data_IF_393043766425
#
_entry.id   IF_393043766425
#
_cell.length_a   1.000
_cell.length_b   1.000
_cell.length_c   1.000
_cell.angle_alpha   90.00
_cell.angle_beta   90.00
_cell.angle_gamma   90.00
#
_symmetry.space_group_name_H-M   'P 1'
#
loop_
_entity.id
_entity.type
_entity.pdbx_description
1 polymer ?
#
# COMPACT_ATOMS: atom_id res chain seq x y z
N UNK A 1 -52.49 -42.32 -15.87
CA UNK A 1 -51.86 -41.96 -14.39
C UNK A 1 -50.64 -42.26 -14.23
N UNK A 2 -50.33 -40.91 -13.85
CA UNK A 2 -48.70 -41.21 -14.29
C UNK A 2 -48.37 -39.31 -13.79
N UNK A 3 -48.23 -39.03 -12.33
CA UNK A 3 -48.29 -37.86 -11.55
C UNK A 3 -46.87 -37.89 -12.00
N UNK A 4 -45.90 -36.44 -12.64
CA UNK A 4 -44.82 -35.97 -13.07
C UNK A 4 -44.77 -34.27 -12.13
N UNK A 5 -44.00 -34.06 -10.76
CA UNK A 5 -44.03 -32.85 -10.12
C UNK A 5 -43.55 -31.67 -10.75
N UNK A 6 -44.19 -30.62 -11.39
CA UNK A 6 -43.72 -29.37 -11.41
C UNK A 6 -42.37 -29.00 -10.42
N UNK A 7 -41.08 -28.80 -10.92
CA UNK A 7 -40.56 -27.57 -10.12
C UNK A 7 -40.15 -26.44 -11.22
N UNK A 8 -40.64 -25.25 -10.76
CA UNK A 8 -40.51 -24.16 -11.10
C UNK A 8 -39.22 -23.69 -11.83
N UNK A 9 -39.08 -23.91 -13.48
CA UNK A 9 -37.90 -22.38 -14.00
C UNK A 9 -37.84 -21.09 -13.37
N UNK A 10 -36.79 -21.26 -12.90
CA UNK A 10 -36.43 -20.00 -13.18
C UNK A 10 -35.61 -19.62 -14.47
N UNK A 11 -36.58 -18.69 -15.32
CA UNK A 11 -35.67 -18.22 -16.40
C UNK A 11 -34.94 -16.94 -16.02
N UNK A 12 -34.01 -17.16 -15.73
CA UNK A 12 -32.81 -16.30 -15.68
C UNK A 12 -32.46 -15.54 -17.06
N UNK A 13 -33.30 -14.32 -17.41
CA UNK A 13 -32.84 -14.03 -18.37
C UNK A 13 -31.37 -13.06 -18.34
N UNK A 14 -30.47 -13.73 -19.27
CA UNK A 14 -29.19 -13.37 -19.62
C UNK A 14 -29.45 -11.62 -20.60
N UNK A 15 -28.89 -10.77 -19.50
CA UNK A 15 -28.59 -9.73 -19.73
C UNK A 15 -27.73 -9.20 -20.72
N UNK A 16 -27.84 -9.01 -21.86
CA UNK A 16 -27.01 -8.87 -22.71
C UNK A 16 -25.67 -8.34 -22.65
N UNK A 17 -24.15 -8.92 -22.26
CA UNK A 17 -23.22 -7.88 -21.86
C UNK A 17 -23.11 -6.53 -23.07
N UNK A 18 -22.87 -5.55 -22.99
CA UNK A 18 -22.90 -4.91 -24.09
C UNK A 18 -21.63 -5.51 -24.87
N UNK A 19 -22.02 -5.44 -26.19
CA UNK A 19 -20.79 -5.42 -27.24
C UNK A 19 -19.87 -4.69 -27.50
N UNK A 20 -18.63 -5.30 -27.22
CA UNK A 20 -17.81 -4.04 -27.45
C UNK A 20 -17.56 -4.09 -28.93
N UNK A 21 -18.48 -3.22 -29.70
CA UNK A 21 -18.72 -2.58 -31.06
C UNK A 21 -17.14 -1.72 -31.37
N UNK A 22 -16.08 -2.25 -32.42
CA UNK A 22 -15.76 -1.79 -33.24
C UNK A 22 -16.56 -0.78 -34.12
N UNK A 23 -16.29 0.46 -33.43
CA UNK A 23 -16.44 1.44 -34.66
C UNK A 23 -16.82 3.39 -34.30
N UNK A 24 -16.28 3.66 -33.15
CA UNK A 24 -15.99 5.03 -32.70
C UNK A 24 -14.32 5.23 -32.66
N UNK A 25 -14.43 6.46 -33.22
CA UNK A 25 -13.22 7.58 -33.39
C UNK A 25 -12.84 7.86 -31.76
N UNK A 26 -12.54 6.67 -30.72
CA UNK A 26 -12.84 7.15 -29.97
C UNK A 26 -11.43 8.52 -29.07
N UNK A 27 -11.63 9.37 -28.93
CA UNK A 27 -11.01 10.48 -28.35
C UNK A 27 -10.30 10.04 -26.92
N UNK A 28 -8.78 10.02 -27.13
CA UNK A 28 -8.51 9.72 -26.03
C UNK A 28 -9.40 10.76 -25.17
N UNK A 29 -9.94 10.10 -23.62
CA UNK A 29 -10.13 11.43 -22.34
C UNK A 29 -9.26 12.68 -22.48
N UNK A 30 -9.64 13.80 -22.50
CA UNK A 30 -9.13 15.48 -22.62
C UNK A 30 -10.23 15.86 -22.04
N UNK A 31 -9.72 17.14 -21.27
CA UNK A 31 -10.28 18.54 -21.36
C UNK A 31 -9.51 19.66 -21.69
N UNK A 32 -9.37 20.55 -22.46
CA UNK A 32 -8.48 21.31 -23.07
C UNK A 32 -8.56 22.69 -22.29
N UNK A 33 -10.15 22.58 -21.27
CA UNK A 33 -10.21 24.10 -21.19
C UNK A 33 -10.06 24.15 -19.57
N UNK A 34 -9.76 22.75 -19.36
CA UNK A 34 -8.87 22.19 -17.72
C UNK A 34 -7.40 22.78 -17.95
N UNK A 35 -7.15 21.97 -18.89
CA UNK A 35 -5.40 22.17 -19.47
C UNK A 35 -5.12 23.88 -19.27
N UNK A 36 -5.95 24.64 -19.91
CA UNK A 36 -5.50 25.86 -20.59
C UNK A 36 -5.69 26.93 -19.42
N UNK A 37 -6.38 25.95 -17.91
CA UNK A 37 -7.05 26.90 -16.79
C UNK A 37 -5.86 26.55 -16.03
N UNK A 38 -4.98 25.01 -16.01
CA UNK A 38 -3.77 25.15 -15.09
C UNK A 38 -2.83 26.02 -15.82
N UNK A 39 -2.61 26.06 -17.14
CA UNK A 39 -1.46 26.93 -17.25
C UNK A 39 -1.64 28.27 -17.43
N UNK A 40 -3.10 29.01 -17.44
CA UNK A 40 -3.26 30.35 -17.22
C UNK A 40 -2.93 30.60 -16.21
N UNK A 41 -3.83 30.08 -14.74
CA UNK A 41 -3.44 30.22 -13.46
C UNK A 41 -2.04 29.86 -12.86
N UNK A 42 -0.93 29.46 -13.68
CA UNK A 42 0.41 29.25 -13.32
C UNK A 42 1.15 30.18 -13.79
N UNK A 43 0.74 31.01 -14.91
CA UNK A 43 1.43 32.40 -15.15
C UNK A 43 0.86 33.05 -14.46
N UNK A 44 -0.01 33.49 -13.36
CA UNK A 44 -0.98 34.62 -13.17
C UNK A 44 -0.62 34.69 -11.32
N UNK A 45 -0.05 33.29 -10.77
CA UNK A 45 0.82 33.27 -9.51
C UNK A 45 1.52 32.24 -9.62
N UNK A 46 3.01 32.36 -8.55
CA UNK A 46 3.72 31.64 -8.02
C UNK A 46 3.15 30.51 -7.31
N UNK A 47 2.35 30.53 -6.42
CA UNK A 47 1.31 30.39 -5.28
C UNK A 47 0.47 28.80 -6.08
N UNK A 48 -0.12 29.18 -7.28
CA UNK A 48 -0.62 28.41 -8.44
C UNK A 48 0.31 27.33 -9.01
N UNK A 49 1.76 27.31 -8.98
CA UNK A 49 2.55 26.81 -9.54
C UNK A 49 2.69 26.03 -8.51
N UNK A 50 3.00 26.29 -7.25
CA UNK A 50 2.87 25.41 -6.26
C UNK A 50 2.27 24.10 -6.01
N UNK A 51 0.55 24.73 -5.88
CA UNK A 51 -0.37 23.94 -5.80
C UNK A 51 -0.19 22.62 -6.76
N UNK A 52 -0.24 23.35 -8.32
CA UNK A 52 -0.36 22.38 -9.86
C UNK A 52 1.03 21.07 -9.92
N UNK A 53 2.47 21.50 -9.65
CA UNK A 53 3.31 21.01 -9.65
C UNK A 53 3.19 19.53 -8.40
N UNK A 54 2.93 19.91 -7.49
CA UNK A 54 2.31 18.47 -6.54
C UNK A 54 0.78 17.62 -6.86
N UNK A 55 0.43 17.78 -7.79
CA UNK A 55 -0.63 17.20 -8.54
C UNK A 55 -0.64 16.54 -9.85
N UNK A 56 0.12 17.02 -10.80
CA UNK A 56 0.36 16.43 -12.34
C UNK A 56 1.73 16.83 -12.69
N UNK A 57 2.01 15.65 -13.75
CA UNK A 57 3.13 16.91 -14.56
C UNK A 57 2.76 16.49 -16.17
N UNK A 58 4.01 17.16 -16.78
CA UNK A 58 4.07 17.19 -18.01
C UNK A 58 3.36 16.69 -19.27
N UNK A 59 3.77 15.05 -19.12
CA UNK A 59 3.12 13.67 -19.33
C UNK A 59 1.41 13.74 -19.21
N UNK A 60 1.35 14.63 -18.35
CA UNK A 60 -0.89 14.27 -17.71
C UNK A 60 -1.01 15.06 -18.57
N UNK A 61 -0.47 16.19 -19.70
CA UNK A 61 -1.64 17.16 -20.35
C UNK A 61 -1.60 15.98 -22.28
N UNK A 62 -2.78 16.81 -22.35
CA UNK A 62 -3.40 15.48 -23.79
C UNK A 62 -2.72 16.61 -24.82
N UNK A 63 -2.15 17.86 -24.76
CA UNK A 63 -1.84 18.75 -26.40
C UNK A 63 0.11 18.44 -25.49
N UNK A 64 0.62 18.00 -26.86
CA UNK A 64 2.37 18.24 -26.36
C UNK A 64 2.45 19.69 -26.55
N UNK A 65 1.65 20.89 -27.02
CA UNK A 65 1.75 21.82 -26.58
C UNK A 65 1.63 22.52 -25.51
N UNK A 66 1.08 21.99 -24.63
CA UNK A 66 0.74 22.33 -23.32
C UNK A 66 2.08 21.59 -21.89
N UNK A 67 2.57 20.50 -22.81
CA UNK A 67 3.44 20.11 -22.07
C UNK A 67 4.81 20.62 -22.28
N UNK A 68 4.88 21.35 -23.04
CA UNK A 68 6.39 22.34 -23.62
C UNK A 68 5.93 23.52 -22.50
N UNK A 69 4.93 24.17 -22.92
CA UNK A 69 4.51 25.05 -21.90
C UNK A 69 4.94 24.49 -20.26
N UNK A 70 4.08 24.05 -19.83
CA UNK A 70 4.40 23.39 -18.04
C UNK A 70 5.91 23.22 -17.99
N UNK A 71 6.52 22.33 -18.94
CA UNK A 71 7.89 22.29 -18.32
C UNK A 71 9.13 23.39 -18.63
N UNK A 72 8.41 24.65 -19.22
CA UNK A 72 9.20 25.84 -18.75
C UNK A 72 8.38 26.55 -17.64
N UNK A 73 7.44 26.83 -17.67
CA UNK A 73 7.11 26.82 -16.17
C UNK A 73 7.65 26.51 -14.97
N UNK A 74 7.95 25.27 -15.09
CA UNK A 74 8.74 24.26 -13.91
C UNK A 74 10.24 24.39 -13.44
N UNK A 75 10.87 24.45 -14.83
CA UNK A 75 12.07 24.98 -15.44
C UNK A 75 12.80 26.28 -14.77
N UNK A 76 11.89 27.29 -15.19
CA UNK A 76 11.23 28.78 -14.33
C UNK A 76 11.83 28.83 -12.67
N UNK A 77 10.33 27.82 -12.59
CA UNK A 77 10.06 28.19 -11.71
C UNK A 77 11.27 27.16 -10.62
N UNK A 78 12.18 26.59 -10.87
CA UNK A 78 13.16 25.69 -10.15
C UNK A 78 14.43 26.23 -10.12
N UNK A 79 14.38 27.58 -10.84
CA UNK A 79 15.75 28.53 -11.09
C UNK A 79 15.27 29.58 -10.00
N UNK A 80 13.98 30.07 -9.52
CA UNK A 80 13.40 31.01 -8.83
C UNK A 80 13.23 32.16 -9.92
N UNK A 81 13.08 31.79 -10.97
CA UNK A 81 12.50 33.46 -12.32
C UNK A 81 11.41 33.32 -11.93
N UNK A 82 10.41 34.23 -12.32
CA UNK A 82 9.16 34.60 -12.35
C UNK A 82 8.58 34.09 -13.85
N UNK A 83 7.81 33.04 -13.49
CA UNK A 83 6.89 32.76 -14.83
C UNK A 83 5.88 33.38 -15.34
N UNK A 84 6.01 34.35 -15.56
CA UNK A 84 5.30 35.20 -16.00
C UNK A 84 5.31 34.79 -17.66
N UNK A 85 4.13 35.67 -18.83
CA UNK A 85 3.70 34.96 -19.47
C UNK A 85 4.88 35.82 -20.79
N UNK A 86 5.77 37.07 -20.18
CA UNK A 86 6.77 37.33 -21.02
C UNK A 86 8.07 36.84 -20.51
N UNK A 87 7.98 36.11 -19.44
CA UNK A 87 9.27 35.19 -19.17
C UNK A 87 9.42 33.71 -20.03
N UNK A 88 7.82 33.59 -20.28
CA UNK A 88 7.73 32.36 -20.82
C UNK A 88 7.78 32.26 -22.22
N UNK A 89 7.69 33.56 -22.74
CA UNK A 89 8.08 33.07 -24.25
C UNK A 89 9.11 33.66 -24.97
N UNK A 90 9.88 34.69 -23.92
CA UNK A 90 11.70 34.56 -24.10
C UNK A 90 11.90 33.27 -24.01
N UNK A 91 12.03 32.66 -23.00
CA UNK A 91 12.31 31.35 -22.49
C UNK A 91 12.02 30.08 -23.87
N UNK A 92 10.72 30.33 -24.54
CA UNK A 92 9.95 29.09 -25.34
C UNK A 92 10.92 29.67 -26.80
N UNK A 93 10.88 31.22 -26.91
CA UNK A 93 12.29 31.57 -28.45
C UNK A 93 13.56 31.36 -27.91
N UNK A 94 14.05 31.30 -26.96
CA UNK A 94 15.51 30.98 -27.11
C UNK A 94 15.69 29.51 -27.46
N UNK A 95 14.14 28.62 -26.74
CA UNK A 95 14.54 27.14 -27.33
C UNK A 95 14.28 26.86 -28.46
N UNK A 96 13.26 27.79 -29.24
CA UNK A 96 13.07 27.27 -30.81
C UNK A 96 11.72 27.14 -30.73
N UNK A 97 11.06 26.33 -29.39
CA UNK A 97 9.96 25.82 -29.44
C UNK A 97 8.83 26.89 -29.67
N UNK A 98 8.50 28.14 -29.60
CA UNK A 98 7.65 28.87 -29.62
C UNK A 98 6.67 29.32 -30.62
N UNK A 99 7.32 28.38 -32.00
CA UNK A 99 6.24 28.01 -32.91
C UNK A 99 5.65 26.04 -32.84
N UNK A 100 6.26 26.00 -32.29
CA UNK A 100 5.54 24.65 -31.61
C UNK A 100 4.04 24.64 -30.71
N UNK A 101 4.22 25.49 -29.93
CA UNK A 101 3.12 26.13 -28.93
C UNK A 101 1.99 26.86 -29.17
N UNK A 102 2.44 27.27 -30.65
CA UNK A 102 0.96 28.16 -31.25
C UNK A 102 1.28 29.81 -31.75
N UNK A 103 3.03 30.24 -30.76
CA UNK A 103 3.38 31.18 -30.43
C UNK A 103 2.88 32.31 -29.67
N UNK A 104 3.31 33.67 -29.03
CA UNK A 104 3.01 34.40 -28.19
C UNK A 104 1.76 34.88 -28.49
N UNK A 105 0.82 34.87 -29.05
CA UNK A 105 -0.32 34.99 -29.35
C UNK A 105 -1.63 33.94 -28.27
N UNK A 106 -0.99 32.65 -28.27
CA UNK A 106 -0.97 31.57 -27.54
C UNK A 106 -0.95 31.66 -25.75
N UNK A 107 0.07 32.54 -25.60
CA UNK A 107 0.23 32.27 -24.73
C UNK A 107 -0.49 33.24 -23.66
N UNK A 108 -0.93 34.62 -24.25
CA UNK A 108 -1.77 35.58 -24.05
C UNK A 108 -2.98 35.02 -23.57
N UNK A 109 -3.41 34.00 -25.00
CA UNK A 109 -4.88 33.53 -24.55
C UNK A 109 -4.93 32.78 -23.38
N UNK A 110 -3.69 31.98 -23.00
CA UNK A 110 -3.90 31.25 -21.86
C UNK A 110 -4.17 32.06 -20.56
N UNK A 111 -3.33 33.38 -20.69
CA UNK A 111 -3.92 33.95 -19.42
C UNK A 111 -5.18 34.65 -19.32
N UNK A 112 -5.80 35.04 -20.65
CA UNK A 112 -7.32 35.83 -20.74
C UNK A 112 -8.01 34.24 -20.64
N UNK A 113 -8.08 33.53 -20.30
CA UNK A 113 -9.20 32.23 -20.35
C UNK A 113 -8.99 32.74 -18.81
N UNK A 114 -8.50 32.08 -18.06
CA UNK A 114 -8.46 31.87 -16.37
C UNK A 114 -8.79 33.24 -15.74
N UNK A 115 -10.10 33.00 -15.15
CA UNK A 115 -10.45 34.28 -14.13
C UNK A 115 -10.02 34.85 -12.60
N UNK A 116 -9.15 33.17 -12.53
CA UNK A 116 -8.43 33.28 -11.37
C UNK A 116 -7.57 32.53 -11.08
N UNK A 117 -6.58 32.53 -10.48
CA UNK A 117 -5.27 31.18 -10.27
C UNK A 117 -5.62 30.80 -8.94
N UNK A 118 -6.73 31.06 -8.27
CA UNK A 118 -6.68 30.25 -6.82
C UNK A 118 -7.32 28.94 -7.50
N UNK A 119 -7.77 28.79 -8.52
CA UNK A 119 -8.47 27.73 -8.94
C UNK A 119 -7.59 26.22 -9.61
N UNK A 120 -6.54 27.16 -9.79
CA UNK A 120 -5.44 25.91 -10.67
C UNK A 120 -5.52 24.94 -9.98
N UNK A 121 -5.46 24.87 -8.45
CA UNK A 121 -5.19 23.55 -8.09
C UNK A 121 -6.80 22.51 -8.53
N UNK A 122 -7.70 23.10 -8.70
CA UNK A 122 -8.56 22.38 -8.50
C UNK A 122 -8.87 21.54 -10.17
N UNK A 123 -8.98 22.99 -11.67
CA UNK A 123 -8.39 22.37 -12.50
C UNK A 123 -6.97 21.45 -12.78
N UNK A 124 -6.20 20.90 -12.38
CA UNK A 124 -5.62 20.14 -12.13
C UNK A 124 -5.34 19.06 -11.76
N UNK A 125 -6.67 18.72 -10.81
CA UNK A 125 -6.98 17.32 -10.27
C UNK A 125 -7.94 16.24 -11.79
N UNK A 126 -8.62 17.82 -12.36
CA UNK A 126 -9.65 17.54 -13.42
C UNK A 126 -8.43 16.74 -14.65
N UNK A 127 -7.30 17.53 -14.79
CA UNK A 127 -6.19 16.98 -15.78
C UNK A 127 -5.80 15.83 -15.41
N UNK A 128 -5.50 15.63 -14.09
CA UNK A 128 -5.08 14.34 -13.82
C UNK A 128 -5.62 13.37 -13.96
N UNK A 129 -7.17 13.41 -13.55
CA UNK A 129 -7.67 12.24 -13.73
C UNK A 129 -8.22 11.89 -15.02
N UNK A 130 -7.92 12.47 -16.52
CA UNK A 130 -8.21 12.66 -17.47
C UNK A 130 -7.10 11.65 -18.32
N UNK A 131 -5.59 12.16 -17.52
CA UNK A 131 -4.38 11.50 -17.52
C UNK A 131 -4.36 9.99 -17.46
N UNK A 132 -4.90 9.93 -16.38
CA UNK A 132 -5.04 8.47 -15.63
C UNK A 132 -6.19 7.61 -16.36
N UNK A 133 -7.26 8.09 -17.35
CA UNK A 133 -8.32 7.25 -17.77
C UNK A 133 -7.26 7.15 -19.26
N UNK A 134 -6.44 8.25 -19.61
CA UNK A 134 -5.45 8.21 -20.86
C UNK A 134 -4.99 6.72 -20.69
N UNK A 135 -3.87 6.78 -19.56
CA UNK A 135 -2.56 5.83 -19.49
C UNK A 135 -3.76 4.02 -19.10
N UNK A 136 -5.09 4.33 -18.67
CA UNK A 136 -5.62 2.97 -18.58
C UNK A 136 -5.82 2.48 -19.85
N UNK A 137 -6.37 3.12 -20.72
CA UNK A 137 -6.54 2.82 -22.43
C UNK A 137 -5.40 2.57 -22.70
N UNK A 138 -4.55 3.06 -22.69
CA UNK A 138 -2.79 2.72 -23.45
C UNK A 138 -2.35 1.73 -22.66
N UNK A 139 -2.36 1.24 -20.98
CA UNK A 139 -2.08 -0.23 -21.11
C UNK A 139 -2.90 -1.52 -21.18
N UNK A 140 -4.55 -0.69 -21.23
CA UNK A 140 -5.61 -1.83 -21.99
C UNK A 140 -5.08 -2.63 -23.38
N UNK A 141 -4.44 -1.66 -23.86
CA UNK A 141 -4.48 -1.96 -25.39
C UNK A 141 -2.93 -2.46 -25.65
N UNK A 142 -2.17 -2.25 -24.70
CA UNK A 142 -0.22 -2.74 -24.39
C UNK A 142 -1.15 -4.51 -24.05
N UNK A 143 -1.90 -4.68 -23.60
CA UNK A 143 -2.37 -5.86 -22.55
C UNK A 143 -2.59 -6.47 -24.07
N UNK A 144 -3.94 -6.45 -24.85
CA UNK A 144 -4.57 -6.80 -26.01
C UNK A 144 -3.65 -6.86 -27.19
N UNK A 145 -2.68 -6.31 -27.32
CA UNK A 145 -1.20 -6.19 -27.91
C UNK A 145 -0.11 -7.63 -27.79
N UNK A 146 -0.36 -7.44 -26.20
CA UNK A 146 0.82 -8.99 -25.74
C UNK A 146 -0.10 -10.12 -26.32
N UNK A 147 -1.70 -10.67 -26.17
CA UNK A 147 -2.27 -11.48 -26.68
C UNK A 147 -2.63 -12.21 -27.80
N UNK A 148 -2.50 -11.28 -28.57
CA UNK A 148 -1.84 -11.98 -30.23
C UNK A 148 -0.26 -12.06 -30.92
N UNK A 149 0.31 -11.19 -29.65
CA UNK A 149 1.80 -11.48 -30.05
C UNK A 149 2.27 -12.70 -29.24
N UNK A 150 1.76 -13.13 -28.38
CA UNK A 150 2.54 -14.20 -27.58
C UNK A 150 2.33 -15.83 -27.68
N UNK A 151 2.68 -16.11 -28.95
CA UNK A 151 2.30 -17.49 -29.48
C UNK A 151 4.22 -18.03 -29.10
N UNK A 152 4.48 -17.47 -28.77
CA UNK A 152 6.18 -18.10 -28.67
C UNK A 152 6.96 -17.64 -27.36
N UNK A 153 6.24 -17.29 -26.21
CA UNK A 153 6.17 -16.90 -25.03
C UNK A 153 6.05 -17.56 -24.04
N UNK A 154 6.93 -17.99 -22.63
CA UNK A 154 5.79 -18.52 -21.67
C UNK A 154 4.50 -17.73 -21.24
N UNK A 155 3.71 -17.89 -20.86
CA UNK A 155 2.12 -18.10 -20.38
C UNK A 155 2.32 -17.05 -18.81
N UNK A 156 3.10 -17.34 -18.71
CA UNK A 156 3.38 -16.62 -16.54
C UNK A 156 3.92 -15.51 -16.66
N UNK A 157 5.14 -15.27 -17.90
CA UNK A 157 6.02 -14.26 -18.20
C UNK A 157 5.05 -13.23 -18.81
N UNK A 158 4.19 -13.33 -19.75
CA UNK A 158 3.35 -12.70 -20.37
C UNK A 158 1.81 -12.38 -19.53
N UNK A 159 1.85 -12.83 -18.15
CA UNK A 159 0.97 -12.55 -17.60
C UNK A 159 1.29 -11.59 -16.39
N UNK A 160 2.74 -11.57 -16.10
CA UNK A 160 3.84 -10.71 -15.21
C UNK A 160 3.55 -9.62 -15.57
N UNK A 161 3.96 -9.21 -17.39
CA UNK A 161 3.80 -8.23 -18.14
C UNK A 161 2.70 -7.23 -18.14
N UNK A 162 1.53 -8.21 -18.37
CA UNK A 162 0.12 -7.75 -17.81
C UNK A 162 0.02 -6.33 -16.93
N UNK A 163 0.13 -7.65 -15.33
CA UNK A 163 0.31 -7.41 -14.48
C UNK A 163 1.30 -5.93 -13.63
N UNK A 164 2.25 -5.59 -14.51
CA UNK A 164 3.22 -4.80 -14.31
C UNK A 164 2.62 -3.41 -15.06
N UNK A 165 1.72 -3.86 -16.14
CA UNK A 165 1.25 -2.71 -16.96
C UNK A 165 0.22 -1.89 -16.07
N UNK A 166 -0.60 -2.70 -15.79
CA UNK A 166 -1.63 -2.63 -14.97
C UNK A 166 -0.82 -1.86 -13.67
N UNK A 167 -0.28 -1.84 -12.86
CA UNK A 167 0.35 -1.49 -11.58
C UNK A 167 0.86 -0.43 -11.93
N UNK A 168 2.15 0.38 -13.35
CA UNK A 168 2.19 1.09 -13.48
C UNK A 168 1.03 2.63 -13.82
N UNK A 169 0.33 2.10 -13.99
CA UNK A 169 -1.11 3.18 -14.31
C UNK A 169 -1.58 3.38 -12.98
N UNK A 170 -1.55 2.80 -11.69
CA UNK A 170 -1.71 3.13 -10.00
C UNK A 170 -0.36 3.48 -9.71
N UNK A 171 0.25 3.68 -9.79
CA UNK A 171 1.47 3.78 -9.46
C UNK A 171 2.08 5.19 -8.87
N UNK A 172 1.70 5.83 -9.66
CA UNK A 172 1.67 7.92 -9.44
C UNK A 172 1.24 8.13 -8.25
N UNK A 173 0.89 7.36 -7.18
CA UNK A 173 0.17 8.10 -5.59
C UNK A 173 1.38 8.28 -5.42
N UNK A 174 1.42 9.38 -4.81
CA UNK A 174 2.35 10.46 -3.59
C UNK A 174 4.01 9.88 -3.88
N UNK A 175 4.34 11.50 -4.33
CA UNK A 175 5.60 11.58 -4.57
C UNK A 175 5.83 11.42 -2.33
N UNK A 176 6.67 10.85 -2.47
CA UNK A 176 7.32 10.45 -1.01
C UNK A 176 7.94 12.19 -0.70
N UNK A 177 7.26 12.73 0.41
CA UNK A 177 7.57 13.94 1.22
C UNK A 177 9.07 13.63 1.28
N UNK A 178 9.58 14.41 1.07
CA UNK A 178 11.14 14.84 1.54
C UNK A 178 11.29 15.97 2.76
N UNK A 179 11.22 15.83 4.05
CA UNK A 179 11.73 16.64 5.23
C UNK A 179 13.16 16.80 5.10
N UNK A 180 13.35 18.36 5.22
CA UNK A 180 14.64 18.70 5.74
C UNK A 180 15.97 17.91 6.57
N UNK A 181 17.03 17.41 6.57
CA UNK A 181 17.07 17.07 7.72
C UNK A 181 17.54 17.66 8.92
N UNK A 182 17.90 18.74 8.49
CA UNK A 182 17.59 20.16 9.63
C UNK A 182 16.42 20.41 10.55
N UNK A 183 15.36 19.87 10.04
CA UNK A 183 14.00 19.75 10.81
C UNK A 183 13.81 18.22 11.61
N UNK A 184 14.30 17.40 11.37
CA UNK A 184 13.85 16.11 11.99
C UNK A 184 14.95 15.61 12.81
N UNK A 185 16.04 16.26 12.83
CA UNK A 185 17.75 15.97 13.55
C UNK A 185 17.19 16.35 14.91
N UNK A 186 16.46 18.45 15.41
CA UNK A 186 16.49 18.17 16.67
C UNK A 186 15.75 17.46 17.21
N UNK A 187 14.34 16.79 16.77
CA UNK A 187 13.73 15.54 17.40
C UNK A 187 14.31 14.85 17.89
N UNK A 188 14.83 13.90 17.22
CA UNK A 188 15.76 12.85 17.00
C UNK A 188 16.99 12.78 18.27
N UNK A 189 17.58 13.97 18.40
CA UNK A 189 18.61 14.50 19.48
C UNK A 189 18.05 14.42 20.90
N UNK A 190 16.93 15.40 20.55
CA UNK A 190 15.87 15.19 22.14
C UNK A 190 15.66 14.02 22.61
N UNK A 191 15.38 13.42 21.78
CA UNK A 191 14.77 11.67 22.09
C UNK A 191 16.03 11.10 22.79
N UNK A 192 17.19 10.97 22.34
CA UNK A 192 18.59 10.53 22.45
C UNK A 192 19.17 11.10 24.25
N UNK A 193 18.89 12.22 24.40
CA UNK A 193 19.32 12.95 25.39
C UNK A 193 18.02 12.58 26.37
N UNK A 194 17.14 12.37 26.02
CA UNK A 194 15.63 11.28 26.94
C UNK A 194 16.29 10.30 27.70
N UNK A 195 16.64 9.23 26.65
CA UNK A 195 16.94 8.34 26.84
C UNK A 195 18.47 8.51 27.82
N UNK A 196 19.56 9.17 27.63
CA UNK A 196 20.77 9.08 28.09
C UNK A 196 20.51 9.67 29.31
N UNK A 197 19.89 10.42 29.56
CA UNK A 197 19.59 11.07 31.13
C UNK A 197 18.64 10.05 32.16
N UNK A 198 18.17 8.95 31.57
CA UNK A 198 17.37 8.44 32.89
C UNK A 198 18.36 7.08 33.33
N UNK A 199 19.32 6.68 33.10
CA UNK A 199 19.93 6.01 33.73
C UNK A 199 19.98 4.52 33.92
N UNK A 200 19.60 3.92 32.39
CA UNK A 200 19.33 2.39 31.66
C UNK A 200 17.76 2.23 32.41
N UNK A 201 16.66 2.69 32.77
CA UNK A 201 15.55 1.94 32.80
C UNK A 201 14.79 1.62 31.91
N UNK A 202 14.11 0.49 31.47
CA UNK A 202 13.50 0.13 30.02
C UNK A 202 12.35 1.52 29.68
N UNK A 203 12.81 1.28 28.22
CA UNK A 203 11.96 3.29 27.75
C UNK A 203 10.94 2.86 27.50
N UNK A 204 10.77 1.63 26.73
CA UNK A 204 9.20 1.01 26.38
C UNK A 204 8.24 0.06 27.33
N UNK A 205 6.92 -0.32 26.99
CA UNK A 205 6.59 -0.89 27.74
C UNK A 205 6.73 -2.50 27.60
N UNK A 206 6.99 -3.11 28.77
CA UNK A 206 7.87 -4.45 29.05
C UNK A 206 7.23 -5.62 28.59
N UNK A 207 7.82 -6.54 27.97
CA UNK A 207 6.91 -7.63 27.43
C UNK A 207 6.84 -8.48 28.60
N UNK A 208 7.63 -8.71 29.77
CA UNK A 208 7.97 -9.83 30.68
C UNK A 208 9.00 -10.99 30.51
N UNK A 209 9.30 -11.04 29.09
CA UNK A 209 10.55 -11.91 29.35
C UNK A 209 11.17 -11.10 29.41
N UNK A 210 12.36 -11.56 30.56
CA UNK A 210 13.90 -10.70 30.57
C UNK A 210 14.92 -10.65 29.60
N UNK A 211 14.85 -11.50 28.90
CA UNK A 211 15.96 -11.71 27.81
C UNK A 211 15.33 -10.62 26.34
N UNK A 212 14.01 -11.08 25.78
CA UNK A 212 13.59 -10.03 25.06
C UNK A 212 13.76 -8.61 25.45
N UNK A 213 13.29 -8.15 26.42
CA UNK A 213 13.42 -6.86 27.13
C UNK A 213 15.03 -6.23 27.24
N UNK A 214 15.83 -7.45 27.55
CA UNK A 214 17.16 -6.98 27.77
C UNK A 214 17.63 -6.48 26.40
N UNK A 215 17.06 -7.10 24.46
CA UNK A 215 17.11 -6.97 23.54
C UNK A 215 16.78 -5.71 23.16
N UNK A 216 15.33 -5.53 23.30
CA UNK A 216 14.29 -4.80 22.93
C UNK A 216 14.47 -3.54 23.24
N UNK A 217 14.41 -3.77 25.22
CA UNK A 217 14.37 -2.29 25.76
C UNK A 217 12.88 -1.80 25.98
N UNK A 218 11.87 -2.59 25.71
CA UNK A 218 10.60 -3.11 25.75
C UNK A 218 9.97 -2.19 24.33
N UNK A 219 8.74 -2.31 24.44
CA UNK A 219 8.09 -2.21 23.14
C UNK A 219 7.70 -0.41 22.96
N UNK A 220 8.38 -0.28 21.99
CA UNK A 220 8.34 1.79 21.90
C UNK A 220 7.09 1.73 20.99
N UNK A 221 7.02 3.13 21.73
CA UNK A 221 5.32 3.79 20.98
C UNK A 221 5.67 4.50 19.58
N UNK A 222 4.93 3.98 18.68
CA UNK A 222 5.01 4.30 17.29
C UNK A 222 5.35 3.70 16.06
N UNK A 223 6.04 2.18 17.20
CA UNK A 223 6.63 1.06 16.00
C UNK A 223 5.56 -0.03 16.20
N UNK A 224 5.63 -0.65 14.54
CA UNK A 224 5.03 -2.16 14.48
C UNK A 224 5.30 -3.20 14.85
N UNK A 225 4.81 -3.64 15.74
CA UNK A 225 5.79 -5.07 15.96
C UNK A 225 5.21 -6.36 15.72
N UNK A 226 5.60 -6.98 14.71
CA UNK A 226 4.72 -7.82 13.86
C UNK A 226 5.40 -8.88 14.44
N UNK A 227 5.26 -10.08 15.46
CA UNK A 227 4.93 -11.36 15.64
C UNK A 227 4.91 -12.49 14.71
N UNK A 228 5.37 -12.69 14.06
CA UNK A 228 5.14 -13.63 12.62
C UNK A 228 5.46 -15.43 12.85
N UNK A 229 5.04 -16.35 13.10
CA UNK A 229 5.77 -17.38 13.11
C UNK A 229 4.81 -18.45 12.17
N UNK A 230 5.15 -19.35 11.68
CA UNK A 230 4.43 -20.59 10.89
C UNK A 230 3.32 -20.95 11.59
N UNK A 231 2.43 -21.34 10.69
CA UNK A 231 1.31 -22.27 11.72
C UNK A 231 1.92 -23.29 12.76
N UNK A 232 1.18 -23.32 13.54
CA UNK A 232 1.57 -24.31 15.04
C UNK A 232 3.31 -24.04 15.93
N UNK A 233 3.68 -22.95 15.52
CA UNK A 233 4.92 -22.70 16.28
C UNK A 233 4.27 -21.50 17.70
N UNK A 234 3.55 -21.60 17.71
CA UNK A 234 2.70 -20.66 19.21
C UNK A 234 3.21 -19.23 19.27
N UNK A 235 2.49 -18.67 18.04
CA UNK A 235 1.92 -16.96 18.43
C UNK A 235 1.03 -17.14 19.44
N UNK A 236 1.20 -17.12 20.59
CA UNK A 236 0.57 -17.00 21.69
C UNK A 236 1.33 -15.51 22.57
N UNK A 237 0.21 -14.30 22.59
CA UNK A 237 0.84 -13.63 23.42
C UNK A 237 0.29 -14.06 25.08
N UNK A 238 0.99 -13.52 25.89
CA UNK A 238 0.39 -13.97 27.82
C UNK A 238 -0.77 -13.33 27.63
N UNK A 239 -1.00 -14.10 28.49
CA UNK A 239 -2.41 -13.73 28.78
C UNK A 239 -2.99 -12.55 29.92
N UNK A 240 -1.85 -11.86 30.13
CA UNK A 240 -1.68 -10.32 30.65
C UNK A 240 -1.18 -9.64 30.18
N UNK A 241 -0.82 -9.80 28.72
CA UNK A 241 -0.32 -9.05 28.13
C UNK A 241 -1.73 -7.67 27.59
N UNK A 242 -0.90 -6.37 27.97
CA UNK A 242 -2.27 -5.07 27.96
C UNK A 242 -2.11 -5.16 26.65
N UNK A 243 -3.60 -4.52 26.24
CA UNK A 243 -4.65 -4.12 25.24
C UNK A 243 -5.25 -3.07 25.21
N UNK A 244 -4.95 -1.87 24.24
CA UNK A 244 -5.46 -0.87 24.75
C UNK A 244 -6.68 -0.46 24.13
N UNK A 245 -7.99 -0.08 25.19
CA UNK A 245 -9.45 -0.06 24.60
C UNK A 245 -9.92 1.29 24.72
N UNK A 246 -10.90 1.89 23.77
CA UNK A 246 -11.24 2.96 24.15
C UNK A 246 -11.66 3.85 25.38
N UNK A 247 -11.61 2.98 26.40
CA UNK A 247 -12.09 3.55 27.61
C UNK A 247 -10.55 3.37 28.67
N UNK A 248 -9.61 2.57 28.05
CA UNK A 248 -8.86 2.04 28.95
C UNK A 248 -7.34 0.92 28.42
N UNK A 249 -7.41 0.14 29.20
CA UNK A 249 -6.56 -1.15 29.20
C UNK A 249 -7.35 -2.47 29.42
N UNK A 250 -7.34 -3.64 28.89
CA UNK A 250 -7.67 -4.58 29.21
C UNK A 250 -6.73 -5.21 28.53
N UNK A 251 -6.47 -6.75 29.11
CA UNK A 251 -5.42 -7.50 29.04
C UNK A 251 -5.92 -9.04 27.81
N UNK A 252 -5.32 -9.40 27.01
CA UNK A 252 -4.92 -10.96 26.40
C UNK A 252 -5.98 -11.77 26.40
N UNK A 253 -6.11 -12.24 27.68
CA UNK A 253 -7.00 -13.25 28.21
C UNK A 253 -8.31 -12.63 29.28
N UNK A 254 -8.45 -11.76 28.70
CA UNK A 254 -9.96 -11.34 29.32
C UNK A 254 -10.83 -10.18 28.09
N UNK A 255 -10.11 -10.36 27.51
CA UNK A 255 -10.88 -9.70 25.53
C UNK A 255 -11.95 -11.23 25.23
N UNK A 256 -12.71 -10.59 24.86
CA UNK A 256 -14.19 -11.22 23.97
C UNK A 256 -14.44 -10.98 22.86
N UNK A 257 -15.08 -11.53 22.42
CA UNK A 257 -15.74 -11.47 20.59
C UNK A 257 -16.85 -10.08 21.46
N UNK A 258 -17.00 -8.77 20.35
CA UNK A 258 -17.61 -7.89 20.67
C UNK A 258 -16.91 -6.55 21.39
N UNK A 259 -15.68 -6.80 22.08
CA UNK A 259 -14.86 -5.72 22.43
C UNK A 259 -14.38 -4.65 21.61
N UNK A 260 -14.10 -3.50 21.87
CA UNK A 260 -13.62 -2.64 21.10
C UNK A 260 -12.28 -2.21 21.63
N UNK A 261 -10.68 -3.02 20.82
CA UNK A 261 -9.91 -2.79 20.70
C UNK A 261 -9.11 -1.51 20.04
N UNK A 262 -8.42 -0.72 20.44
CA UNK A 262 -7.62 0.41 19.29
C UNK A 262 -6.83 0.17 18.02
N UNK A 263 -7.51 -0.08 16.78
CA UNK A 263 -6.36 -0.50 15.50
C UNK A 263 -5.19 0.71 15.58
N UNK A 264 -4.63 0.11 14.03
CA UNK A 264 -3.45 0.72 13.85
C UNK A 264 -3.76 1.74 13.26
N UNK A 265 -4.90 2.05 13.10
CA UNK A 265 -4.98 3.77 12.77
C UNK A 265 -5.91 4.51 13.91
N UNK A 266 -5.69 4.02 15.44
CA UNK A 266 -6.26 4.73 16.49
C UNK A 266 -7.96 4.85 16.16
N UNK A 267 -8.15 3.69 15.33
CA UNK A 267 -10.03 3.79 15.72
C UNK A 267 -10.13 2.87 16.46
N UNK A 268 -11.47 2.63 16.88
CA UNK A 268 -11.67 1.26 18.13
C UNK A 268 -12.06 0.02 16.77
N UNK A 269 -11.81 -0.70 17.01
CA UNK A 269 -11.94 -1.98 16.07
C UNK A 269 -12.79 -2.98 17.12
N UNK A 270 -13.70 -4.05 16.12
CA UNK A 270 -14.43 -4.83 17.34
C UNK A 270 -13.91 -5.78 17.07
N UNK A 271 -13.86 -6.64 18.22
CA UNK A 271 -13.09 -8.18 18.48
C UNK A 271 -14.23 -9.42 17.52
N UNK A 272 -13.93 -9.61 16.40
CA UNK A 272 -15.52 -10.59 16.00
C UNK A 272 -15.26 -11.98 16.29
N UNK A 273 -14.03 -12.25 16.73
CA UNK A 273 -13.49 -14.04 17.47
C UNK A 273 -12.22 -13.80 18.12
N UNK A 274 -12.32 -14.76 19.76
CA UNK A 274 -11.46 -15.23 20.25
C UNK A 274 -11.33 -16.58 20.70
N UNK A 275 -10.01 -17.28 20.62
CA UNK A 275 -10.06 -18.29 20.74
C UNK A 275 -10.35 -18.83 22.36
N UNK A 276 -10.94 -19.89 23.20
CA UNK A 276 -10.85 -19.88 24.36
C UNK A 276 -9.50 -19.81 24.46
N UNK A 277 -9.36 -20.21 26.12
CA UNK A 277 -8.25 -20.04 26.88
C UNK A 277 -8.55 -21.36 27.23
N UNK A 278 -7.46 -22.44 26.87
CA UNK A 278 -7.01 -23.41 26.92
C UNK A 278 -6.48 -23.95 28.79
N UNK A 279 -7.34 -24.27 29.56
CA UNK A 279 -7.33 -24.26 30.65
C UNK A 279 -6.46 -26.05 30.69
N UNK A 280 -6.04 -26.48 31.77
CA UNK A 280 -5.68 -28.05 32.60
C UNK A 280 -5.71 -28.88 31.26
N UNK A 281 -5.09 -28.28 29.91
CA UNK A 281 -4.39 -29.51 28.99
C UNK A 281 -3.14 -29.79 29.44
N UNK A 282 -2.87 -31.26 29.87
CA UNK A 282 -1.73 -31.83 30.17
C UNK A 282 -0.31 -31.13 29.59
N UNK A 283 0.82 -30.54 29.97
CA UNK A 283 2.03 -29.91 29.28
C UNK A 283 2.80 -31.01 29.49
N UNK A 284 3.53 -31.57 28.82
CA UNK A 284 4.49 -32.46 28.63
C UNK A 284 6.09 -31.89 28.21
N UNK A 285 7.12 -31.76 29.33
CA UNK A 285 8.52 -31.58 28.20
C UNK A 285 8.96 -32.29 27.42
N UNK A 286 9.45 -31.78 26.51
CA UNK A 286 10.09 -32.77 25.21
C UNK A 286 11.39 -32.23 25.15
N UNK A 287 12.07 -33.04 25.24
CA UNK A 287 13.61 -33.24 25.01
C UNK A 287 13.74 -33.94 23.78
N UNK A 288 14.67 -32.99 22.67
CA UNK A 288 15.11 -33.08 20.83
C UNK A 288 16.08 -34.02 21.07
N UNK A 289 16.42 -34.75 20.33
CA UNK A 289 18.30 -35.28 19.88
C UNK A 289 19.33 -34.21 19.92
N UNK A 290 19.00 -32.67 19.31
CA UNK A 290 19.52 -31.99 19.53
C UNK A 290 20.45 -30.85 21.32
N UNK A 291 19.56 -31.91 21.69
CA UNK A 291 19.57 -31.63 23.65
C UNK A 291 18.41 -30.40 23.85
N UNK A 292 17.61 -29.61 22.87
CA UNK A 292 16.89 -28.70 23.18
C UNK A 292 15.76 -29.23 23.64
N UNK A 293 15.35 -28.52 24.63
CA UNK A 293 13.76 -28.58 25.41
C UNK A 293 12.95 -27.91 25.29
N UNK A 294 11.92 -28.59 24.86
CA UNK A 294 10.15 -27.63 24.57
C UNK A 294 9.18 -27.89 25.67
N UNK A 295 8.42 -26.89 26.28
CA UNK A 295 7.12 -27.69 26.98
C UNK A 295 6.07 -27.26 25.90
N UNK A 296 5.41 -28.36 25.11
CA UNK A 296 4.44 -29.04 24.51
C UNK A 296 3.25 -29.88 25.31
N UNK A 297 1.62 -28.94 24.60
CA UNK A 297 0.59 -29.57 24.99
C UNK A 297 0.75 -31.00 24.62
N UNK A 298 -0.32 -31.78 25.35
CA UNK A 298 -0.47 -33.24 24.95
C UNK A 298 -1.21 -33.52 23.79
N UNK A 299 -1.66 -32.59 23.00
CA UNK A 299 -2.05 -33.20 21.68
C UNK A 299 -1.23 -32.56 20.73
N UNK A 300 -0.72 -31.65 21.11
CA UNK A 300 0.55 -31.24 19.96
C UNK A 300 1.22 -32.50 19.07
N UNK A 301 1.43 -32.20 17.92
CA UNK A 301 1.41 -33.42 16.57
C UNK A 301 3.25 -32.93 15.99
N UNK A 302 3.55 -34.23 16.29
CA UNK A 302 5.18 -34.20 15.74
C UNK A 302 4.93 -35.22 14.89
N UNK A 303 6.05 -35.00 13.65
CA UNK A 303 6.80 -36.09 12.65
C UNK A 303 7.79 -36.41 13.45
N UNK A 304 7.77 -37.33 13.58
CA UNK A 304 8.84 -38.31 13.88
C UNK A 304 9.65 -39.05 12.27
N UNK A 305 10.71 -38.93 12.82
CA UNK A 305 11.75 -39.75 11.78
C UNK A 305 12.38 -41.53 12.01
N UNK A 306 11.82 -42.51 11.37
CA UNK A 306 12.28 -43.26 11.82
C UNK A 306 12.91 -44.09 10.50
N UNK A 307 13.98 -45.23 10.72
CA UNK A 307 14.35 -46.11 10.15
C UNK A 307 13.45 -46.64 8.97
N UNK A 308 12.25 -46.63 9.15
CA UNK A 308 10.83 -47.07 8.67
C UNK A 308 9.77 -46.38 7.86
N UNK A 309 10.25 -44.91 7.66
CA UNK A 309 9.64 -43.84 7.35
C UNK A 309 8.80 -43.39 8.93
N UNK A 310 8.67 -41.65 7.92
CA UNK A 310 8.13 -40.49 8.90
C UNK A 310 6.14 -40.92 9.26
N UNK A 311 6.80 -41.20 10.79
CA UNK A 311 5.01 -40.95 11.25
C UNK A 311 5.02 -39.99 12.06
N UNK A 312 3.49 -39.56 11.95
CA UNK A 312 2.90 -38.53 12.86
C UNK A 312 2.49 -39.04 14.13
N UNK A 313 2.71 -38.77 15.28
CA UNK A 313 2.45 -38.89 16.74
C UNK A 313 1.92 -37.23 17.83
N UNK A 314 1.75 -37.96 18.87
CA UNK A 314 1.44 -36.50 19.69
C UNK A 314 2.13 -36.45 21.08
N UNK A 315 2.39 -35.88 21.38
CA UNK A 315 2.63 -35.42 22.59
C UNK A 315 2.67 -36.48 23.89
N UNK A 316 1.68 -36.50 24.12
CA UNK A 316 0.72 -37.73 24.97
C UNK A 316 1.35 -39.24 24.73
N UNK A 317 1.46 -39.26 23.20
CA UNK A 317 1.99 -40.83 22.65
C UNK A 317 3.49 -40.85 22.71
N UNK A 318 4.38 -39.74 23.03
CA UNK A 318 5.81 -39.54 23.00
C UNK A 318 6.15 -39.55 24.58
N UNK A 319 5.05 -39.33 25.65
CA UNK A 319 5.48 -39.31 27.04
C UNK A 319 5.25 -40.64 27.31
N UNK A 320 4.06 -41.75 26.97
CA UNK A 320 3.83 -43.05 26.81
C UNK A 320 4.46 -44.06 26.40
N UNK A 321 5.81 -43.53 25.55
CA UNK A 321 6.86 -44.55 24.75
C UNK A 321 7.57 -44.21 24.19
N UNK A 322 9.08 -44.90 24.80
CA UNK A 322 10.14 -44.82 24.29
C UNK A 322 11.19 -43.59 23.81
N UNK A 323 12.27 -43.44 24.54
CA UNK A 323 13.33 -42.28 23.81
C UNK A 323 13.23 -42.71 22.28
N UNK A 324 12.96 -41.34 21.40
CA UNK A 324 12.82 -40.93 20.05
C UNK A 324 13.72 -40.93 19.39
N UNK A 325 14.73 -40.98 18.56
CA UNK A 325 15.99 -40.40 17.66
C UNK A 325 15.77 -39.01 17.29
N UNK A 326 14.74 -38.76 16.90
CA UNK A 326 14.24 -37.35 16.50
C UNK A 326 13.12 -37.32 15.97
N UNK A 327 12.33 -36.65 16.93
CA UNK A 327 11.09 -35.60 16.57
C UNK A 327 11.57 -34.39 16.34
N UNK A 328 10.41 -34.10 14.90
CA UNK A 328 11.00 -32.68 14.58
C UNK A 328 9.66 -31.74 14.33
N UNK A 329 9.15 -30.76 14.74
CA UNK A 329 7.93 -29.93 14.44
C UNK A 329 7.57 -30.30 13.03
N UNK A 330 5.93 -30.57 12.65
CA UNK A 330 5.29 -30.89 11.85
C UNK A 330 4.98 -29.46 10.75
N UNK A 331 6.09 -29.77 9.73
CA UNK A 331 6.22 -28.81 8.48
C UNK A 331 4.82 -27.98 8.32
#
# INVERSE_FOLDING_TARGET
MGRQLQLRGCVVEAESSPAFGAGFERTPPHNIEAEQSVLGGMLLSKDAIADVIEVIRADDFYRPAHQIVFDVITDLYGRGDPADAVMIMDELQKRGELGRVGGGAYIHTLTAVVPTAANAGYYAKIVREQAILRRLIEAGTRIVSYGYGGQNEEVDDLVDRAQAEIYRVTERRTSEDYLPLSDIMPGALDEIEAISSRGGQLIGVPTGFQDLDALTNGLHPGQMIVVAARPAIGKALALDTPLPTPTGWTTMGEVSPGDLLIGTDGRPVRVIAATEVMRDRPCHEVEFDDGTVLVADAEHQWPIESPRGTTVTTTAELAAGATIAAARPFQ
#
